data_IF_663825884173
#
_entry.id   IF_663825884173
#
_cell.length_a   1.000
_cell.length_b   1.000
_cell.length_c   1.000
_cell.angle_alpha   90.00
_cell.angle_beta   90.00
_cell.angle_gamma   90.00
#
_symmetry.space_group_name_H-M   'P 1'
#
loop_
_entity.id
_entity.type
_entity.pdbx_description
1 polymer ?
#
# COMPACT_ATOMS: atom_id res chain seq x y z
N UNK A 1 4.52 13.35 -11.35
CA UNK A 1 3.61 13.42 -9.94
C UNK A 1 3.78 12.87 -8.97
N UNK A 2 3.91 14.00 -8.27
CA UNK A 2 4.50 13.72 -6.63
C UNK A 2 3.73 12.46 -6.22
N UNK A 3 4.78 11.74 -6.33
CA UNK A 3 4.34 10.33 -5.33
C UNK A 3 4.00 10.51 -3.92
N UNK A 4 3.21 10.67 -3.46
CA UNK A 4 2.63 11.13 -2.07
C UNK A 4 3.12 9.92 -1.25
N UNK A 5 4.43 10.71 -0.19
CA UNK A 5 4.95 10.13 0.33
C UNK A 5 4.50 9.34 1.37
N UNK A 6 3.92 7.71 0.97
CA UNK A 6 3.54 7.35 2.23
C UNK A 6 4.42 6.34 3.17
N UNK A 7 4.01 6.50 4.11
CA UNK A 7 4.77 6.27 5.39
C UNK A 7 4.68 5.00 6.21
N UNK A 8 5.73 4.44 6.88
CA UNK A 8 5.02 3.36 7.97
C UNK A 8 4.06 4.30 9.15
N UNK A 9 2.65 3.85 9.15
CA UNK A 9 1.55 3.85 10.23
C UNK A 9 0.68 4.44 9.10
N UNK A 10 0.69 4.91 8.36
CA UNK A 10 -0.02 4.98 6.98
C UNK A 10 -1.16 4.09 6.72
N UNK A 11 -2.38 4.69 6.55
CA UNK A 11 -3.21 3.90 6.66
C UNK A 11 -3.64 4.62 5.12
N UNK A 12 -4.11 3.31 3.95
CA UNK A 12 -3.89 3.45 2.76
C UNK A 12 -5.58 2.37 2.27
N UNK A 13 -6.14 2.70 1.29
CA UNK A 13 -6.76 2.11 0.51
C UNK A 13 -6.08 1.54 -1.32
N UNK A 14 -6.66 0.79 -1.75
CA UNK A 14 -5.97 0.32 -3.14
C UNK A 14 -6.57 1.86 -4.10
N UNK A 15 -5.59 2.41 -4.28
CA UNK A 15 -6.49 3.39 -5.85
C UNK A 15 -6.85 3.13 -6.85
N UNK A 16 -6.21 1.56 -7.23
CA UNK A 16 -6.61 0.96 -8.37
C UNK A 16 -7.54 -0.66 -7.93
N UNK A 17 -8.55 -0.32 -8.20
CA UNK A 17 -9.62 -1.13 -7.78
C UNK A 17 -9.52 -2.62 -8.43
N UNK A 18 -9.35 -2.89 -9.60
CA UNK A 18 -9.02 -4.02 -10.31
C UNK A 18 -7.66 -5.08 -9.97
N UNK A 19 -6.77 -3.78 -9.29
CA UNK A 19 -5.47 -5.35 -8.32
C UNK A 19 -6.29 -5.44 -6.75
N UNK A 20 -6.94 -4.96 -6.37
CA UNK A 20 -7.33 -5.26 -5.31
C UNK A 20 -8.75 -6.43 -5.61
N UNK A 21 -9.49 -6.14 -6.70
CA UNK A 21 -9.87 -7.52 -7.17
C UNK A 21 -9.29 -8.54 -7.23
N UNK A 22 -8.26 -8.69 -7.66
CA UNK A 22 -7.41 -9.90 -8.06
C UNK A 22 -7.06 -10.39 -6.92
N UNK A 23 -6.34 -9.53 -5.57
CA UNK A 23 -5.97 -10.15 -4.75
C UNK A 23 -6.98 -10.68 -3.92
N UNK A 24 -8.15 -10.54 -3.70
CA UNK A 24 -9.47 -10.66 -3.02
C UNK A 24 -9.46 -9.68 -1.92
N UNK A 25 -9.17 -8.96 -2.08
CA UNK A 25 -9.06 -8.11 -1.04
C UNK A 25 -10.46 -6.78 -1.28
N UNK A 26 -11.31 -6.39 -0.45
CA UNK A 26 -12.37 -5.65 -0.79
C UNK A 26 -12.00 -4.35 -1.24
N UNK A 27 -12.96 -4.06 -2.08
CA UNK A 27 -12.93 -2.79 -2.74
C UNK A 27 -12.50 -1.34 -1.92
N UNK A 28 -13.23 -1.54 -0.25
CA UNK A 28 -12.90 -0.70 0.71
C UNK A 28 -11.72 -0.44 1.44
N UNK A 29 -10.98 -2.07 1.35
CA UNK A 29 -10.75 -2.57 2.52
C UNK A 29 -9.58 -1.65 3.05
N UNK A 30 -9.37 -0.91 4.49
CA UNK A 30 -8.15 0.02 4.29
C UNK A 30 -7.04 -0.87 5.20
N UNK A 31 -5.76 -0.23 4.48
CA UNK A 31 -4.68 -1.50 5.14
C UNK A 31 -3.96 -0.57 5.78
N UNK A 32 -3.02 -0.91 6.53
CA UNK A 32 -2.12 0.12 7.41
C UNK A 32 -0.70 -0.16 7.08
N UNK A 33 0.71 0.50 6.51
CA UNK A 33 1.75 0.73 6.27
C UNK A 33 2.82 0.23 7.36
N UNK A 34 3.33 -0.78 7.50
CA UNK A 34 4.02 -1.82 8.57
C UNK A 34 5.34 -1.82 8.13
N UNK A 35 5.68 -1.20 7.10
CA UNK A 35 7.20 -1.38 6.54
C UNK A 35 7.10 -0.25 5.42
N UNK A 36 8.74 0.05 5.34
CA UNK A 36 8.52 0.32 3.82
C UNK A 36 10.15 0.29 3.43
N UNK A 37 10.80 0.17 2.15
CA UNK A 37 11.47 -0.63 2.07
C UNK A 37 11.99 0.60 0.68
N UNK A 38 13.50 0.76 0.90
CA UNK A 38 14.04 1.59 -0.56
C UNK A 38 14.97 2.94 0.20
N UNK A 39 16.22 2.45 0.26
CA UNK A 39 16.82 3.73 0.45
C UNK A 39 18.13 3.65 -1.14
N UNK A 40 18.18 4.68 -1.50
CA UNK A 40 19.52 5.25 -2.07
C UNK A 40 19.09 4.66 -3.79
N UNK A 41 18.13 5.59 -4.25
CA UNK A 41 18.32 5.04 -5.92
C UNK A 41 17.28 4.10 -6.06
N UNK A 42 16.67 3.51 -5.49
CA UNK A 42 16.18 2.40 -5.76
C UNK A 42 14.60 2.74 -5.80
N UNK A 43 13.79 1.98 -6.12
CA UNK A 43 11.76 2.16 -6.06
C UNK A 43 11.87 1.65 -4.81
N UNK A 44 10.90 2.70 -3.97
CA UNK A 44 10.27 2.41 -2.95
C UNK A 44 9.07 1.16 -3.14
N UNK A 45 9.82 0.44 -1.75
CA UNK A 45 8.42 0.10 -1.84
C UNK A 45 7.55 -0.62 -0.25
N UNK A 46 6.67 -0.94 -0.13
CA UNK A 46 5.88 -0.98 1.18
C UNK A 46 5.26 -2.43 1.56
N UNK A 47 5.13 -2.45 2.68
CA UNK A 47 4.52 -3.17 2.81
C UNK A 47 2.84 -3.31 4.24
N UNK A 48 2.22 -3.68 3.65
CA UNK A 48 0.60 -3.43 3.62
C UNK A 48 0.04 -4.52 4.60
N UNK A 49 -0.43 -4.09 6.11
CA UNK A 49 -1.25 -5.06 6.25
C UNK A 49 -3.17 -4.74 6.42
N UNK A 50 -3.53 -4.81 5.55
CA UNK A 50 -5.17 -5.37 5.25
C UNK A 50 -5.74 -6.07 6.61
N UNK A 51 -6.70 -5.92 7.21
CA UNK A 51 -7.79 -6.13 8.30
C UNK A 51 -8.46 -7.39 7.40
N UNK A 52 -8.61 -8.92 8.01
CA UNK A 52 -8.99 -10.15 7.52
C UNK A 52 -7.91 -10.69 6.23
N UNK A 53 -6.63 -10.30 6.15
CA UNK A 53 -6.23 -10.72 5.05
C UNK A 53 -4.22 -10.22 5.54
N UNK A 54 -3.41 -11.66 4.45
CA UNK A 54 -2.01 -11.51 4.77
C UNK A 54 -1.58 -10.19 4.70
N UNK A 55 -0.64 -9.94 5.17
CA UNK A 55 0.13 -8.77 4.55
C UNK A 55 0.93 -9.04 3.28
N UNK A 56 0.63 -7.81 2.41
CA UNK A 56 1.10 -7.29 1.33
C UNK A 56 2.46 -7.29 1.31
N UNK A 57 3.41 -7.69 0.60
CA UNK A 57 4.80 -7.57 0.88
C UNK A 57 5.32 -7.07 -0.25
N UNK A 58 6.06 -5.41 -0.05
CA UNK A 58 7.15 -4.93 -1.49
C UNK A 58 6.08 -4.56 -2.50
N UNK A 59 5.32 -4.05 -1.99
CA UNK A 59 4.34 -3.30 -3.39
C UNK A 59 4.75 -2.20 -3.53
N UNK A 60 4.56 -1.06 -4.45
CA UNK A 60 4.40 -0.24 -4.98
C UNK A 60 3.70 0.75 -4.48
N UNK A 61 4.30 1.94 -3.49
CA UNK A 61 3.07 3.13 -2.56
C UNK A 61 2.47 3.35 -3.75
N UNK A 62 2.45 3.88 -5.39
CA UNK A 62 1.70 4.05 -6.18
C UNK A 62 0.43 3.68 -6.35
N UNK A 63 0.26 2.32 -6.06
CA UNK A 63 -0.50 1.51 -6.23
C UNK A 63 -1.67 2.04 -5.29
N UNK A 64 -1.42 2.44 -4.12
CA UNK A 64 -2.29 2.80 -2.87
C UNK A 64 -2.49 4.42 -2.75
N UNK A 65 -3.86 4.68 -2.45
CA UNK A 65 -4.27 5.82 -1.87
C UNK A 65 -4.12 5.96 -0.35
N UNK A 66 -3.28 7.02 0.10
CA UNK A 66 -3.41 7.71 1.58
C UNK A 66 -4.65 8.05 1.80
N UNK A 67 -5.75 7.09 3.30
CA UNK A 67 -6.50 8.18 3.49
C UNK A 67 -6.45 8.47 4.98
N UNK A 68 -6.74 9.91 4.95
CA UNK A 68 -6.88 10.44 6.81
C UNK A 68 -7.90 10.51 7.48
#
# INVERSE_FOLDING_TARGET
MASATVMRGDQVVFERLDVAEVLGIWRHARGRVVSTHGQGGRAQTIDVKFEGHETLKRYLPDLFRRVR
#
